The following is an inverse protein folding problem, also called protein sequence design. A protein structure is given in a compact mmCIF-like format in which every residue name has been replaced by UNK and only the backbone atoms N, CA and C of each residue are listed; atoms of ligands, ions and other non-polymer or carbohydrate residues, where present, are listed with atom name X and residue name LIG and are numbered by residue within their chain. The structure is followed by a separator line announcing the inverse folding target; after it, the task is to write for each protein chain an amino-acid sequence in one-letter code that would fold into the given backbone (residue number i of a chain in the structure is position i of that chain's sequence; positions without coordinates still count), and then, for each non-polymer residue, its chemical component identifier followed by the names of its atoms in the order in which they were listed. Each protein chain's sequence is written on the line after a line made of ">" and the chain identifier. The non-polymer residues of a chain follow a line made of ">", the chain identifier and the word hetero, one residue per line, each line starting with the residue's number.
data_IF_688898767027
#
_entry.id   IF_688898767027
#
_cell.length_a   1.000
_cell.length_b   1.000
_cell.length_c   1.000
_cell.angle_alpha   90.00
_cell.angle_beta   90.00
_cell.angle_gamma   90.00
#
_symmetry.space_group_name_H-M   'P 1'
#
loop_
_entity.id
_entity.type
_entity.pdbx_description
1 polymer ?
#
# COMPACT_ATOMS: atom_id res chain seq x y z
N UNK A 1 -25.14 -29.98 8.35
CA UNK A 1 -25.66 -28.60 8.60
C UNK A 1 -24.74 -27.30 8.67
N UNK A 2 -23.54 -27.57 8.87
CA UNK A 2 -22.63 -25.82 8.86
C UNK A 2 -22.38 -26.34 7.41
N UNK A 3 -21.90 -27.55 6.95
CA UNK A 3 -21.24 -27.41 5.75
C UNK A 3 -22.12 -26.92 4.41
N UNK A 4 -23.23 -26.76 4.50
CA UNK A 4 -24.13 -26.12 3.19
C UNK A 4 -24.41 -24.82 2.97
N UNK A 5 -24.46 -24.30 4.23
CA UNK A 5 -23.83 -22.92 4.67
C UNK A 5 -23.22 -22.02 4.16
N UNK A 6 -21.88 -22.98 4.24
CA UNK A 6 -20.59 -22.48 3.36
C UNK A 6 -20.52 -22.91 2.26
N UNK A 7 -20.94 -23.91 1.27
CA UNK A 7 -21.17 -23.70 -0.37
C UNK A 7 -22.52 -22.41 -0.58
N UNK A 8 -23.54 -22.30 0.02
CA UNK A 8 -24.61 -21.21 -0.07
C UNK A 8 -24.00 -19.75 0.09
N UNK A 9 -22.44 -19.47 0.55
CA UNK A 9 -22.02 -18.16 1.03
C UNK A 9 -20.64 -18.21 -0.24
N UNK A 10 -20.25 -19.37 -0.46
CA UNK A 10 -20.08 -19.59 -2.29
C UNK A 10 -20.21 -19.10 -3.48
N UNK A 11 -21.62 -19.64 -3.42
CA UNK A 11 -22.47 -19.22 -4.59
C UNK A 11 -22.95 -17.79 -4.57
N UNK A 12 -23.13 -17.42 -3.08
CA UNK A 12 -23.58 -15.48 -3.65
C UNK A 12 -22.37 -14.94 -4.03
N UNK A 13 -21.28 -15.03 -3.14
CA UNK A 13 -19.88 -14.33 -3.72
C UNK A 13 -19.36 -14.25 -5.44
N UNK A 14 -20.20 -15.49 -6.38
CA UNK A 14 -20.14 -15.59 -7.77
C UNK A 14 -18.39 -16.10 -7.90
N UNK A 15 -17.98 -16.90 -7.02
CA UNK A 15 -16.92 -17.51 -7.31
C UNK A 15 -17.22 -18.69 -8.27
N UNK A 16 -16.71 -18.39 -9.15
CA UNK A 16 -16.87 -19.51 -9.87
C UNK A 16 -15.53 -20.57 -10.48
N UNK A 17 -15.53 -21.51 -10.27
CA UNK A 17 -14.14 -22.17 -10.30
C UNK A 17 -14.44 -22.90 -11.67
N UNK A 18 -13.80 -22.58 -12.92
CA UNK A 18 -13.52 -23.39 -13.72
C UNK A 18 -13.06 -24.77 -13.37
N UNK A 19 -13.77 -25.86 -14.12
CA UNK A 19 -13.56 -27.34 -14.14
C UNK A 19 -12.69 -27.95 -14.93
N UNK A 20 -11.90 -28.70 -14.68
CA UNK A 20 -10.40 -29.53 -15.88
C UNK A 20 -11.25 -29.96 -17.08
N UNK A 21 -12.87 -29.67 -17.39
CA UNK A 21 -14.03 -30.57 -18.80
C UNK A 21 -14.00 -29.56 -19.62
N UNK A 22 -13.43 -28.08 -19.48
CA UNK A 22 -13.98 -27.19 -20.50
C UNK A 22 -13.13 -26.92 -21.40
N UNK A 23 -11.59 -27.93 -21.42
CA UNK A 23 -10.72 -27.34 -22.29
C UNK A 23 -10.78 -28.41 -23.63
N UNK A 24 -11.40 -28.25 -24.39
CA UNK A 24 -11.56 -28.62 -25.67
C UNK A 24 -10.44 -27.89 -27.01
N UNK A 25 -9.65 -28.97 -26.68
CA UNK A 25 -8.39 -28.79 -27.65
C UNK A 25 -9.22 -30.03 -29.39
N UNK A 26 -9.16 -28.38 -30.24
CA UNK A 26 -9.50 -29.38 -31.71
C UNK A 26 -7.86 -28.94 -32.16
N UNK A 27 -8.16 -30.46 -32.49
CA UNK A 27 -7.25 -31.44 -33.24
C UNK A 27 -7.39 -30.70 -35.04
N UNK A 28 -6.26 -30.19 -35.12
CA UNK A 28 -6.67 -30.03 -36.78
C UNK A 28 -5.22 -30.47 -37.13
N UNK A 29 -5.37 -32.35 -37.79
CA UNK A 29 -4.55 -32.73 -38.49
C UNK A 29 -4.64 -31.97 -39.84
N UNK A 30 -3.13 -32.31 -40.28
CA UNK A 30 -2.35 -32.66 -41.53
C UNK A 30 -2.99 -32.06 -42.88
N UNK A 31 -2.14 -31.51 -43.65
CA UNK A 31 -2.00 -31.39 -45.27
C UNK A 31 -0.90 -31.89 -45.50
N UNK A 32 -0.43 -32.90 -46.26
CA UNK A 32 1.03 -33.02 -46.49
C UNK A 32 1.11 -33.08 -48.80
N UNK A 33 1.62 -32.26 -48.81
CA UNK A 33 2.31 -32.48 -50.32
C UNK A 33 3.76 -31.65 -50.68
N UNK A 34 4.70 -32.50 -51.19
CA UNK A 34 5.31 -32.98 -51.72
C UNK A 34 6.12 -32.06 -52.54
N UNK A 35 7.48 -31.68 -52.03
CA UNK A 35 8.29 -30.91 -53.56
C UNK A 35 8.47 -31.55 -55.05
N UNK A 36 9.13 -30.19 -55.68
CA UNK A 36 10.24 -30.87 -56.06
C UNK A 36 11.15 -29.85 -56.19
N UNK A 37 12.45 -30.55 -56.32
CA UNK A 37 14.19 -29.84 -56.55
C UNK A 37 14.33 -29.42 -57.23
N UNK A 38 15.16 -28.15 -58.15
CA UNK A 38 16.08 -28.56 -58.78
C UNK A 38 16.86 -27.07 -58.55
N UNK A 39 18.14 -27.56 -58.45
CA UNK A 39 19.45 -26.93 -59.05
C UNK A 39 19.84 -25.50 -58.76
N UNK A 40 21.37 -25.30 -58.12
CA UNK A 40 22.30 -24.39 -59.28
C UNK A 40 22.82 -23.13 -58.27
N UNK A 41 24.18 -23.66 -57.65
CA UNK A 41 24.84 -22.17 -57.81
C UNK A 41 24.87 -20.71 -56.79
N UNK A 42 25.79 -21.23 -55.77
CA UNK A 42 26.90 -20.40 -55.68
C UNK A 42 26.83 -19.05 -55.62
N UNK A 43 26.90 -18.23 -54.77
CA UNK A 43 28.00 -17.31 -54.99
C UNK A 43 27.91 -16.24 -53.42
N UNK A 44 29.27 -15.93 -53.05
CA UNK A 44 29.29 -15.57 -51.29
C UNK A 44 29.00 -13.82 -51.12
N UNK A 45 28.53 -13.39 -50.03
CA UNK A 45 28.67 -12.05 -49.46
C UNK A 45 28.27 -11.97 -48.72
N UNK A 46 29.35 -12.32 -47.97
CA UNK A 46 29.51 -11.37 -46.31
C UNK A 46 28.35 -9.94 -46.02
N UNK A 47 27.15 -10.66 -45.08
CA UNK A 47 26.39 -9.72 -45.13
C UNK A 47 26.19 -9.79 -43.29
N UNK A 48 26.79 -8.54 -42.61
CA UNK A 48 26.50 -8.02 -41.33
C UNK A 48 25.00 -8.86 -40.76
N UNK A 49 25.39 -9.74 -39.61
CA UNK A 49 24.05 -9.85 -38.84
C UNK A 49 23.80 -8.76 -38.13
N UNK A 50 22.64 -8.54 -37.87
CA UNK A 50 21.98 -7.36 -37.00
C UNK A 50 21.91 -7.80 -35.46
N UNK A 51 23.11 -7.47 -35.43
CA UNK A 51 23.41 -7.48 -33.55
C UNK A 51 21.61 -7.75 -32.75
N UNK A 52 21.35 -8.67 -31.96
CA UNK A 52 19.94 -8.72 -31.29
C UNK A 52 19.87 -7.50 -30.58
N UNK A 53 18.80 -6.82 -31.17
CA UNK A 53 18.22 -5.63 -30.51
C UNK A 53 17.96 -6.34 -28.98
N UNK A 54 18.86 -5.44 -27.77
CA UNK A 54 18.67 -5.39 -26.44
C UNK A 54 17.00 -5.30 -26.61
N UNK A 55 15.92 -5.85 -25.63
CA UNK A 55 15.03 -5.83 -25.57
C UNK A 55 15.06 -3.96 -24.39
N UNK A 56 14.45 -3.61 -25.55
CA UNK A 56 13.84 -1.59 -24.41
C UNK A 56 13.02 -2.00 -23.52
N UNK A 57 13.73 -1.92 -22.11
CA UNK A 57 13.32 -2.15 -20.68
C UNK A 57 11.89 -0.99 -21.13
N UNK A 58 10.70 -2.07 -20.49
CA UNK A 58 9.37 -2.11 -21.05
C UNK A 58 9.34 -0.76 -20.48
N UNK A 59 8.16 0.30 -20.92
CA UNK A 59 8.32 1.90 -20.00
C UNK A 59 7.45 0.90 -18.15
N UNK A 60 7.57 1.69 -17.63
CA UNK A 60 7.60 1.23 -15.89
C UNK A 60 5.89 2.04 -16.19
N UNK A 61 5.39 0.99 -15.38
CA UNK A 61 3.70 1.82 -15.85
C UNK A 61 4.21 2.89 -14.68
N UNK A 62 3.73 4.40 -15.16
CA UNK A 62 3.48 4.92 -14.06
C UNK A 62 2.69 4.41 -12.80
N UNK A 63 3.24 4.64 -11.62
CA UNK A 63 2.16 4.33 -10.43
C UNK A 63 1.81 5.56 -10.10
N UNK A 64 0.80 5.72 -10.31
CA UNK A 64 -0.42 6.66 -9.91
C UNK A 64 0.33 7.76 -8.16
N UNK A 65 0.26 8.59 -8.01
CA UNK A 65 0.50 9.26 -6.96
C UNK A 65 -1.22 9.19 -5.88
N UNK A 66 -0.91 9.35 -4.79
CA UNK A 66 -1.65 9.05 -3.66
C UNK A 66 -2.11 10.61 -2.93
N UNK A 67 -3.64 10.29 -2.66
CA UNK A 67 -3.71 11.59 -1.91
C UNK A 67 -4.11 11.31 -0.31
N UNK A 68 -3.61 11.54 0.55
CA UNK A 68 -3.74 11.23 1.73
C UNK A 68 -4.71 12.26 2.58
N UNK A 69 -6.30 11.85 2.99
CA UNK A 69 -6.90 12.31 2.76
C UNK A 69 -7.73 13.17 4.58
N UNK A 70 -9.12 13.72 4.78
CA UNK A 70 -9.00 13.89 6.38
C UNK A 70 -9.78 12.30 6.46
N UNK A 71 -10.16 11.66 5.56
CA UNK A 71 -11.04 10.36 5.94
C UNK A 71 -9.63 9.50 6.17
N UNK A 72 -8.25 9.60 5.68
CA UNK A 72 -7.31 8.96 6.14
C UNK A 72 -6.72 9.02 7.44
N UNK A 73 -6.99 10.23 7.55
CA UNK A 73 -5.99 11.45 9.31
C UNK A 73 -7.24 10.80 10.63
N UNK A 74 -8.57 10.68 10.10
CA UNK A 74 -9.64 10.38 10.92
C UNK A 74 -9.51 9.27 11.20
N UNK A 75 -9.11 8.24 9.95
CA UNK A 75 -8.94 6.57 10.97
C UNK A 75 -7.93 6.43 11.31
N UNK A 76 -6.54 6.60 11.20
CA UNK A 76 -5.35 6.80 11.47
C UNK A 76 -5.38 7.21 13.25
N UNK A 77 -6.21 8.46 13.16
CA UNK A 77 -6.60 9.05 14.52
C UNK A 77 -7.14 8.38 15.87
N UNK A 78 -8.43 7.45 15.13
CA UNK A 78 -9.18 6.96 15.42
C UNK A 78 -8.39 5.66 16.17
N UNK A 79 -7.69 4.94 15.25
CA UNK A 79 -6.95 3.80 15.55
C UNK A 79 -5.41 4.02 16.37
N UNK A 80 -4.89 4.87 16.51
CA UNK A 80 -4.32 5.43 17.48
C UNK A 80 -4.38 5.44 18.81
N UNK A 81 -5.97 6.05 19.16
CA UNK A 81 -6.31 6.72 20.58
C UNK A 81 -7.50 5.27 20.46
N UNK A 82 -7.76 4.58 19.88
CA UNK A 82 -8.82 3.24 20.54
C UNK A 82 -7.35 1.70 20.98
N UNK A 83 -5.94 2.41 20.39
CA UNK A 83 -5.24 1.15 20.71
C UNK A 83 -5.43 -0.09 19.48
N UNK A 84 -5.95 0.18 18.35
CA UNK A 84 -6.86 -0.88 17.15
C UNK A 84 -5.14 -0.72 15.92
N UNK A 85 -5.46 -1.65 15.31
CA UNK A 85 -5.20 -1.52 13.81
C UNK A 85 -5.97 -0.87 13.08
N UNK A 86 -5.88 -0.57 11.92
CA UNK A 86 -6.17 0.74 11.06
C UNK A 86 -7.47 -0.31 10.22
N UNK A 87 -6.62 -1.96 9.83
CA UNK A 87 -7.49 -2.60 9.27
C UNK A 87 -8.91 -3.56 9.91
N UNK A 88 -8.49 -3.16 11.46
CA UNK A 88 -9.15 -3.49 12.64
C UNK A 88 -10.55 -2.98 12.72
N UNK A 89 -10.55 -1.48 12.01
CA UNK A 89 -11.83 -0.61 12.39
C UNK A 89 -12.49 -0.66 11.45
N UNK A 90 -13.73 -1.81 11.84
CA UNK A 90 -14.91 -1.95 10.90
C UNK A 90 -16.17 -0.87 10.10
N UNK A 91 -16.17 -0.99 9.22
CA UNK A 91 -17.22 -0.22 8.91
C UNK A 91 -18.65 0.65 9.33
N UNK A 92 -19.13 -0.41 10.70
CA UNK A 92 -19.94 -0.37 11.33
C UNK A 92 -19.61 0.67 12.85
N UNK A 93 -18.34 0.36 12.83
CA UNK A 93 -17.31 1.18 14.38
C UNK A 93 -18.00 2.65 14.34
N UNK A 94 -18.13 3.32 15.22
CA UNK A 94 -18.28 4.32 15.90
C UNK A 94 -17.29 4.96 16.77
N UNK A 95 -17.23 5.90 17.20
CA UNK A 95 -16.13 6.80 18.03
C UNK A 95 -17.08 6.09 19.61
N UNK A 96 -18.33 6.32 19.72
CA UNK A 96 -18.76 6.01 20.76
C UNK A 96 -18.78 4.26 21.46
N UNK A 97 -18.49 3.61 20.51
CA UNK A 97 -18.61 2.12 20.73
C UNK A 97 -17.43 1.24 20.71
N UNK A 98 -16.31 2.19 20.04
CA UNK A 98 -14.97 2.09 20.35
C UNK A 98 -14.29 2.75 21.52
N UNK A 99 -14.64 3.78 22.16
CA UNK A 99 -14.69 4.50 23.76
C UNK A 99 -15.13 3.31 24.75
N UNK A 100 -15.78 2.57 24.45
CA UNK A 100 -16.74 1.54 25.51
C UNK A 100 -17.49 2.02 26.79
N UNK A 101 -18.21 3.24 26.45
CA UNK A 101 -18.75 4.30 27.24
C UNK A 101 -17.80 5.01 27.80
N UNK A 102 -16.81 5.28 27.51
CA UNK A 102 -15.73 6.03 28.53
C UNK A 102 -15.89 7.49 28.37
N UNK A 103 -16.67 8.43 28.67
CA UNK A 103 -16.96 9.43 27.80
C UNK A 103 -15.91 10.82 27.77
N UNK A 104 -14.44 10.47 28.81
CA UNK A 104 -13.43 11.33 28.59
C UNK A 104 -12.77 10.91 27.27
N UNK A 105 -12.49 9.67 27.34
CA UNK A 105 -11.87 9.76 26.12
C UNK A 105 -12.61 9.77 25.23
N UNK A 106 -13.60 9.54 24.45
CA UNK A 106 -14.57 9.91 23.46
C UNK A 106 -14.48 11.16 23.04
N UNK A 107 -14.71 12.33 24.23
CA UNK A 107 -14.73 13.78 24.42
C UNK A 107 -13.07 14.25 23.68
N UNK A 108 -12.35 13.57 24.65
CA UNK A 108 -11.13 13.92 24.05
C UNK A 108 -10.43 13.84 22.47
N UNK A 109 -11.09 12.19 21.87
CA UNK A 109 -10.83 12.09 20.72
C UNK A 109 -11.74 12.87 19.68
N UNK A 110 -12.97 13.48 19.92
CA UNK A 110 -13.61 14.10 19.41
C UNK A 110 -12.99 15.88 19.09
N UNK A 111 -12.24 16.61 19.97
CA UNK A 111 -11.74 17.49 20.19
C UNK A 111 -10.55 16.79 19.23
N UNK A 112 -9.37 16.26 19.97
CA UNK A 112 -8.17 15.68 18.63
C UNK A 112 -8.75 16.22 17.35
N UNK A 113 -9.57 14.94 17.26
CA UNK A 113 -10.35 14.80 15.44
C UNK A 113 -10.53 16.34 14.88
N UNK A 114 -11.44 17.17 15.93
CA UNK A 114 -11.69 18.48 15.07
C UNK A 114 -10.50 19.45 15.46
N UNK A 115 -9.63 19.16 15.99
CA UNK A 115 -7.92 20.03 15.94
C UNK A 115 -7.15 19.56 14.46
N UNK A 116 -7.34 18.30 14.53
CA UNK A 116 -6.37 17.77 13.42
C UNK A 116 -6.86 18.32 12.00
N UNK A 117 -8.28 17.67 11.73
CA UNK A 117 -8.61 18.45 10.75
C UNK A 117 -8.96 20.24 10.62
N UNK A 118 -8.41 21.21 11.56
CA UNK A 118 -8.99 22.30 11.41
C UNK A 118 -9.93 22.59 11.10
N UNK A 119 -10.94 21.85 11.96
CA UNK A 119 -12.53 21.74 12.36
C UNK A 119 -12.79 22.51 13.73
N UNK A 120 -13.63 23.02 13.75
CA UNK A 120 -15.00 22.98 15.11
C UNK A 120 -15.34 21.60 15.75
N UNK A 121 -16.12 21.79 16.04
CA UNK A 121 -17.28 20.47 16.71
C UNK A 121 -17.81 19.90 15.29
N UNK A 122 -17.75 18.50 15.56
CA UNK A 122 -18.43 18.13 13.81
C UNK A 122 -19.54 16.75 14.79
N UNK A 123 -20.69 17.90 13.91
CA UNK A 123 -22.16 17.34 14.63
C UNK A 123 -22.38 15.81 14.76
N UNK A 124 -22.89 14.68 15.37
CA UNK A 124 -22.72 13.81 14.87
C UNK A 124 -21.44 12.53 14.86
N UNK A 125 -20.91 12.96 14.99
CA UNK A 125 -19.24 12.32 15.13
C UNK A 125 -18.84 11.30 15.59
N UNK A 126 -19.47 11.33 17.09
CA UNK A 126 -19.57 10.39 17.99
C UNK A 126 -20.31 9.00 17.90
N UNK A 127 -21.13 9.35 17.26
CA UNK A 127 -22.36 8.15 16.70
C UNK A 127 -22.36 7.78 15.53
N UNK A 128 -21.85 8.49 14.62
CA UNK A 128 -21.81 8.22 13.25
C UNK A 128 -20.82 6.86 12.82
N UNK A 129 -21.14 5.88 12.27
CA UNK A 129 -20.36 4.89 11.63
C UNK A 129 -19.19 5.68 10.58
N UNK A 130 -18.12 4.59 10.85
CA UNK A 130 -16.95 4.38 10.36
C UNK A 130 -17.01 5.35 8.83
N UNK A 131 -18.03 4.64 7.74
CA UNK A 131 -18.03 5.04 6.60
C UNK A 131 -18.97 6.79 6.51
N UNK A 132 -19.81 6.79 7.37
CA UNK A 132 -20.31 8.05 7.53
C UNK A 132 -19.81 9.19 8.09
N UNK A 133 -18.78 8.98 9.03
CA UNK A 133 -17.63 9.58 9.59
C UNK A 133 -16.92 10.16 8.68
N UNK A 134 -16.38 9.09 7.62
CA UNK A 134 -15.16 9.27 6.94
C UNK A 134 -15.91 10.53 5.59
N UNK A 135 -17.00 10.01 5.05
CA UNK A 135 -17.69 11.04 4.11
C UNK A 135 -17.81 12.20 4.96
N UNK A 136 -18.52 12.71 6.36
CA UNK A 136 -18.37 13.75 6.78
C UNK A 136 -17.21 14.71 6.72
N UNK A 137 -16.25 14.04 7.35
CA UNK A 137 -15.12 14.63 7.63
C UNK A 137 -14.26 15.53 6.18
N UNK A 138 -14.40 14.15 4.97
CA UNK A 138 -14.09 14.95 4.09
C UNK A 138 -14.64 15.72 3.26
N UNK A 139 -16.00 15.87 3.47
CA UNK A 139 -16.70 16.85 3.03
C UNK A 139 -16.50 17.82 3.72
N UNK A 140 -16.19 18.15 4.56
CA UNK A 140 -15.78 19.39 5.54
C UNK A 140 -14.30 19.98 5.85
N UNK A 141 -13.61 19.09 5.34
CA UNK A 141 -12.01 19.39 5.69
C UNK A 141 -11.44 19.40 3.95
N UNK A 142 -12.04 19.65 3.35
CA UNK A 142 -11.75 19.72 1.37
C UNK A 142 -10.36 20.44 1.29
N UNK A 143 -9.46 21.01 2.30
CA UNK A 143 -8.65 21.74 2.16
C UNK A 143 -7.49 21.07 3.36
N UNK A 144 -7.57 20.00 3.83
CA UNK A 144 -7.22 19.39 4.84
C UNK A 144 -5.57 18.67 3.94
N UNK A 145 -4.29 19.45 4.95
CA UNK A 145 -3.06 18.47 4.55
C UNK A 145 -2.77 17.32 5.24
N UNK A 146 -2.06 16.88 4.80
CA UNK A 146 -1.00 15.31 6.03
C UNK A 146 0.33 16.27 6.84
N UNK A 147 0.29 16.38 8.04
CA UNK A 147 -0.83 16.08 9.09
C UNK A 147 -1.10 17.00 9.77
N UNK A 148 -1.84 17.07 10.59
CA UNK A 148 -2.39 18.73 11.15
C UNK A 148 -2.02 18.69 12.18
N UNK A 149 -2.62 19.25 13.31
CA UNK A 149 -2.21 19.51 14.60
C UNK A 149 -1.23 18.47 15.75
N UNK A 150 -2.74 17.48 15.62
CA UNK A 150 -2.03 16.30 16.72
C UNK A 150 -1.68 15.16 15.63
N UNK A 151 -1.78 14.65 14.76
CA UNK A 151 -1.09 13.55 14.01
C UNK A 151 0.38 14.04 13.85
N UNK A 152 0.72 15.04 13.23
CA UNK A 152 2.14 15.73 13.33
C UNK A 152 2.81 15.55 14.39
N UNK A 153 2.18 16.19 15.04
CA UNK A 153 2.98 15.61 16.86
C UNK A 153 3.50 14.04 16.80
N UNK A 154 2.54 13.83 17.31
CA UNK A 154 2.08 12.23 17.80
C UNK A 154 3.02 11.43 17.19
N UNK A 155 2.90 11.42 15.50
CA UNK A 155 3.70 10.69 14.66
C UNK A 155 5.34 10.64 14.35
N UNK A 156 5.15 12.16 14.57
CA UNK A 156 6.82 12.69 14.37
C UNK A 156 7.77 11.95 15.76
N UNK A 157 7.33 12.45 17.54
CA UNK A 157 7.51 11.88 18.03
C UNK A 157 7.64 10.62 18.19
N UNK A 158 6.72 9.49 17.99
CA UNK A 158 6.82 8.25 17.97
C UNK A 158 7.91 7.48 16.98
N UNK A 159 7.90 8.13 15.74
CA UNK A 159 8.97 8.04 14.60
C UNK A 159 10.36 8.26 15.16
N UNK A 160 10.30 9.54 16.36
CA UNK A 160 11.63 9.97 16.71
C UNK A 160 12.08 9.06 17.41
N UNK A 161 11.39 8.37 18.39
CA UNK A 161 11.94 7.79 19.42
C UNK A 161 12.15 6.28 18.32
N UNK A 162 11.14 5.71 17.87
CA UNK A 162 11.69 4.46 17.17
C UNK A 162 12.91 3.68 16.32
N UNK A 163 12.74 5.25 15.41
CA UNK A 163 14.24 5.38 14.48
C UNK A 163 15.40 5.85 15.26
N UNK A 164 15.26 6.53 16.22
CA UNK A 164 16.26 6.81 16.92
C UNK A 164 17.69 6.19 17.05
N UNK A 165 17.66 5.01 17.67
CA UNK A 165 18.43 3.95 17.48
C UNK A 165 19.82 3.99 16.28
N UNK A 166 18.94 3.80 15.34
CA UNK A 166 19.28 3.53 13.61
C UNK A 166 19.96 4.67 13.25
N UNK A 167 20.08 6.12 14.08
CA UNK A 167 20.71 7.37 13.56
C UNK A 167 19.74 8.07 12.51
N UNK A 168 18.72 7.27 12.17
CA UNK A 168 17.91 7.67 11.15
C UNK A 168 16.96 8.48 12.11
N UNK A 169 16.50 9.79 10.65
CA UNK A 169 15.29 10.46 11.49
C UNK A 169 13.80 10.33 11.06
N UNK A 170 12.93 10.81 11.21
CA UNK A 170 11.33 10.29 9.91
C UNK A 170 11.50 11.53 8.74
N UNK A 171 12.42 12.15 8.60
CA UNK A 171 12.61 12.73 7.07
C UNK A 171 13.07 11.23 5.64
N UNK A 172 13.76 10.29 6.62
CA UNK A 172 14.34 9.45 5.73
C UNK A 172 13.06 8.49 5.19
N UNK A 173 12.59 8.54 5.56
CA UNK A 173 11.06 8.07 4.79
C UNK A 173 10.58 8.71 3.80
N UNK A 174 10.55 9.94 3.59
CA UNK A 174 10.41 10.38 2.34
C UNK A 174 10.99 10.56 1.51
N UNK A 175 12.81 10.93 1.72
CA UNK A 175 13.84 10.61 1.42
C UNK A 175 13.95 9.11 0.35
N UNK A 176 13.39 7.91 0.79
CA UNK A 176 12.80 6.86 0.68
C UNK A 176 12.40 6.14 -0.38
N UNK A 177 11.36 7.14 0.02
CA UNK A 177 10.02 7.02 -0.99
C UNK A 177 10.04 7.61 -2.30
N UNK A 178 10.59 8.68 -2.26
CA UNK A 178 11.04 9.68 -3.90
C UNK A 178 12.60 8.97 -4.67
N UNK A 179 13.59 8.86 -3.57
CA UNK A 179 14.59 9.01 -4.19
C UNK A 179 14.88 7.41 -4.78
N UNK A 180 14.39 6.53 -3.85
CA UNK A 180 14.94 4.90 -4.34
C UNK A 180 13.75 4.36 -4.85
N UNK A 181 12.42 4.30 -4.76
CA UNK A 181 11.32 4.08 -4.92
C UNK A 181 10.82 4.94 -5.98
N UNK A 182 11.00 6.07 -5.97
CA UNK A 182 10.23 6.51 -7.27
C UNK A 182 8.66 7.19 -7.28
N UNK A 183 8.22 6.96 -5.95
CA UNK A 183 7.18 7.33 -6.00
C UNK A 183 6.73 8.99 -5.65
N UNK A 184 5.24 9.13 -5.52
CA UNK A 184 4.78 10.64 -5.36
C UNK A 184 4.91 11.20 -4.06
N UNK A 185 4.93 12.27 -3.96
CA UNK A 185 4.82 12.66 -2.99
C UNK A 185 3.66 12.67 -1.50
N UNK A 186 2.57 11.97 -2.41
CA UNK A 186 1.46 12.00 -1.82
C UNK A 186 1.66 10.16 -1.01
N UNK A 187 2.63 9.81 -1.23
CA UNK A 187 2.84 8.47 -1.06
C UNK A 187 3.53 8.32 0.20
N UNK A 188 4.13 9.58 0.63
CA UNK A 188 4.99 9.88 1.94
C UNK A 188 4.13 9.76 3.23
N UNK A 189 3.07 10.68 3.36
CA UNK A 189 1.99 10.37 4.06
C UNK A 189 1.58 8.71 4.69
N UNK A 190 1.02 8.75 3.72
CA UNK A 190 0.51 7.05 3.61
C UNK A 190 1.49 5.87 4.72
N UNK A 191 2.76 5.98 4.21
CA UNK A 191 4.00 5.34 4.10
C UNK A 191 4.19 5.73 5.48
N UNK A 192 4.65 6.80 5.76
CA UNK A 192 4.33 7.42 7.52
C UNK A 192 3.74 6.95 8.30
N UNK A 193 2.58 7.24 8.11
CA UNK A 193 1.34 6.80 8.73
C UNK A 193 1.27 5.56 9.03
N UNK A 194 1.38 4.39 7.84
CA UNK A 194 1.26 3.08 8.29
C UNK A 194 2.90 2.67 8.63
N UNK A 195 4.04 3.11 8.53
CA UNK A 195 4.77 2.83 9.82
C UNK A 195 4.80 2.97 10.98
N UNK A 196 4.17 4.33 11.27
CA UNK A 196 3.80 3.91 13.25
C UNK A 196 3.19 3.88 13.34
N UNK A 197 2.47 3.49 12.56
CA UNK A 197 0.88 2.28 13.21
C UNK A 197 1.47 1.04 13.61
N UNK A 198 2.25 0.45 12.56
CA UNK A 198 3.08 -1.14 12.46
C UNK A 198 4.19 -0.86 13.64
N UNK A 199 4.62 0.33 14.00
CA UNK A 199 5.78 -0.25 15.34
C UNK A 199 5.69 0.47 16.77
N UNK A 200 4.17 0.40 16.85
CA UNK A 200 3.54 0.64 18.45
C UNK A 200 3.74 -0.65 19.34
N UNK A 201 4.03 0.03 20.41
CA UNK A 201 4.49 -1.40 21.45
C UNK A 201 3.58 -1.61 22.02
N UNK A 202 3.01 -3.12 22.44
CA UNK A 202 2.26 -3.94 22.45
C UNK A 202 1.10 -4.59 21.52
N UNK A 203 0.04 -4.94 21.73
CA UNK A 203 -0.88 -5.57 20.49
C UNK A 203 -2.21 -4.32 20.68
N UNK A 204 -2.91 -4.95 19.83
CA UNK A 204 -4.24 -4.26 19.47
C UNK A 204 -4.85 -4.44 20.84
N UNK A 205 -6.47 -3.94 20.81
CA UNK A 205 -7.36 -3.74 21.72
C UNK A 205 -8.23 -5.13 21.16
N UNK A 206 -8.24 -5.37 20.02
CA UNK A 206 -8.79 -6.89 19.29
C UNK A 206 -7.80 -7.79 18.54
N UNK A 207 -6.68 -7.67 19.22
CA UNK A 207 -5.77 -8.36 19.56
C UNK A 207 -4.85 -8.78 18.61
N UNK A 208 -3.92 -9.42 18.17
CA UNK A 208 -2.60 -8.89 17.47
C UNK A 208 -1.97 -8.36 17.72
N UNK A 209 -0.78 -8.37 17.07
CA UNK A 209 0.46 -7.55 17.49
C UNK A 209 0.24 -5.88 15.94
N UNK A 210 0.60 -5.26 16.64
CA UNK A 210 0.54 -3.95 15.72
C UNK A 210 1.47 -4.04 13.97
N UNK A 211 2.39 -4.75 14.17
CA UNK A 211 3.21 -4.92 13.15
C UNK A 211 4.42 -5.85 13.27
N UNK A 212 5.22 -6.23 12.71
CA UNK A 212 6.31 -7.16 12.96
C UNK A 212 6.68 -7.10 13.80
N UNK A 213 7.48 -7.29 15.05
CA UNK A 213 8.48 -6.88 16.18
C UNK A 213 9.55 -6.91 15.62
N UNK A 214 10.09 -5.78 14.43
CA UNK A 214 11.27 -5.69 13.88
C UNK A 214 12.11 -4.55 14.90
N UNK A 215 13.20 -5.04 15.20
CA UNK A 215 14.19 -4.41 15.63
C UNK A 215 14.79 -3.46 14.39
N UNK A 216 14.28 -1.92 14.66
CA UNK A 216 14.50 -0.86 14.00
C UNK A 216 16.19 -0.45 15.06
N UNK A 217 17.15 -0.55 15.00
CA UNK A 217 18.52 -0.62 15.64
C UNK A 217 19.29 -0.36 14.28
N UNK A 218 19.09 -0.37 13.37
CA UNK A 218 20.41 -0.54 12.10
C UNK A 218 19.68 0.41 11.24
N UNK A 219 20.28 0.98 9.85
CA UNK A 219 19.91 1.75 8.78
C UNK A 219 19.10 0.82 8.29
N UNK A 220 19.72 -0.05 7.68
CA UNK A 220 19.38 -1.23 6.67
C UNK A 220 17.56 -1.96 7.28
N UNK A 221 18.02 -2.11 8.84
CA UNK A 221 16.37 -2.56 9.54
C UNK A 221 15.34 -1.98 9.00
N UNK A 222 15.67 -0.43 9.15
CA UNK A 222 14.45 0.90 9.04
C UNK A 222 14.39 1.30 7.53
N UNK A 223 15.50 0.92 6.87
CA UNK A 223 15.20 0.92 5.04
C UNK A 223 14.24 -0.23 4.86
N UNK A 224 14.58 -1.67 5.01
CA UNK A 224 13.49 -2.55 4.82
C UNK A 224 12.05 -2.52 5.60
N UNK A 225 11.80 -2.05 6.43
CA UNK A 225 10.89 -1.39 7.18
C UNK A 225 9.69 -0.14 6.35
N UNK A 226 10.62 0.50 5.63
CA UNK A 226 9.84 1.10 4.98
C UNK A 226 9.59 0.73 3.77
N UNK A 227 10.70 -0.27 2.92
CA UNK A 227 10.16 -0.76 1.94
C UNK A 227 8.94 -1.81 2.26
N UNK A 228 8.84 -2.36 3.56
CA UNK A 228 7.81 -3.49 3.66
C UNK A 228 6.11 -2.33 3.56
N UNK A 229 6.40 -1.06 4.43
CA UNK A 229 5.45 -0.10 4.39
C UNK A 229 5.42 0.15 3.09
N UNK A 230 5.82 0.77 1.86
CA UNK A 230 5.28 0.76 0.79
C UNK A 230 4.44 -0.24 0.00
N UNK A 231 5.27 -1.17 0.38
CA UNK A 231 4.87 -2.37 -0.36
C UNK A 231 3.16 -3.04 0.16
N UNK A 232 2.88 -2.80 1.54
CA UNK A 232 1.27 -2.77 2.54
C UNK A 232 0.51 -1.83 2.01
N UNK A 233 1.06 -0.52 1.97
CA UNK A 233 0.66 0.91 1.68
C UNK A 233 -0.16 0.47 -0.23
N UNK A 234 0.22 0.15 -1.04
CA UNK A 234 0.61 -0.38 -2.47
C UNK A 234 -0.96 -1.19 -2.28
N UNK A 235 -0.80 -2.56 -1.78
CA UNK A 235 -1.21 -3.86 -1.58
C UNK A 235 -3.07 -3.18 -1.13
N UNK A 236 -2.57 -2.80 -0.10
CA UNK A 236 -3.89 -1.63 0.93
C UNK A 236 -4.89 -0.82 -0.56
N UNK A 237 -4.07 -0.27 -1.59
CA UNK A 237 -4.72 0.74 -2.33
C UNK A 237 -5.12 -0.11 -3.22
N UNK A 238 -4.76 -1.16 -3.83
CA UNK A 238 -4.99 -2.28 -5.04
C UNK A 238 -4.32 -2.08 -6.28
N UNK A 239 -2.86 -1.30 -5.60
CA UNK A 239 -2.17 -1.00 -6.46
C UNK A 239 -0.50 -1.98 -6.30
N UNK A 240 0.25 -2.16 -7.83
CA UNK A 240 1.43 -3.25 -7.60
C UNK A 240 2.80 -2.41 -8.02
N UNK A 241 3.56 -2.46 -7.16
CA UNK A 241 4.76 -1.42 -6.84
C UNK A 241 6.19 -2.38 -7.01
N UNK A 242 6.85 -1.74 -7.77
CA UNK A 242 8.24 -2.37 -8.27
C UNK A 242 9.21 -1.18 -7.71
N UNK A 243 10.22 -1.79 -6.62
CA UNK A 243 11.64 -0.66 -6.51
C UNK A 243 11.92 -0.53 -8.18
N UNK A 244 12.70 0.61 -8.43
CA UNK A 244 13.41 0.68 -9.36
C UNK A 244 14.99 -0.05 -9.72
N UNK A 245 15.22 -1.27 -10.54
CA UNK A 245 16.29 -1.12 -10.51
C UNK A 245 17.87 -0.56 -10.91
N UNK A 246 18.11 -0.24 -9.98
CA UNK A 246 19.45 0.66 -10.59
C UNK A 246 20.12 -0.08 -11.86
N UNK A 247 20.04 0.96 -13.34
CA UNK A 247 20.61 -0.01 -14.13
C UNK A 247 22.00 0.58 -14.18
N UNK A 248 22.93 -0.67 -13.30
CA UNK A 248 24.23 -0.32 -13.36
C UNK A 248 24.61 0.19 -14.53
N UNK A 249 25.01 1.10 -14.88
CA UNK A 249 26.13 1.87 -16.00
C UNK A 249 27.34 1.14 -16.12
N UNK A 250 27.34 0.10 -16.65
CA UNK A 250 28.83 -0.69 -17.01
C UNK A 250 29.46 0.22 -17.65
N UNK A 251 30.49 1.13 -16.54
CA UNK A 251 31.32 2.01 -17.28
C UNK A 251 32.54 1.45 -18.47
N UNK A 252 32.50 2.35 -19.41
CA UNK A 252 32.84 2.68 -20.62
C UNK A 252 34.43 2.84 -20.48
N UNK A 253 34.93 1.89 -19.86
CA UNK A 253 36.24 1.96 -19.65
C UNK A 253 36.99 2.19 -20.97
N UNK A 254 37.19 3.61 -21.46
CA UNK A 254 38.04 3.75 -22.63
C UNK A 254 39.61 3.98 -22.36
N UNK A 255 40.13 3.07 -22.99
CA UNK A 255 41.48 2.66 -23.37
C UNK A 255 42.40 3.57 -24.25
#
# INVERSE_FOLDING_TARGET
>A
IEGIEVLNIERDAGIVFATDEDIVVEDLADDVAEAPQDGGEEIAAAQDAPSPAQPASAPQAHVPDLDFTAADATRVLIAWWTKMRPDQLGAADSIESLCDGASSRRNQLLVDLGAELSLGAIDGAAEADMVTLASKTSAMARGYRPFGSVLSGTISDHLAKVLGPSGKRPAFIGERVRDVWQLGDGWVPHVTAHLAMATREGTSVRGGDFGPSASLAKADDVANAIDTAISEVALAQGLTVTMPQASSGEGATID
#
